data_IF_186679233688
#
_entry.id   IF_186679233688
#
_cell.length_a   1.000
_cell.length_b   1.000
_cell.length_c   1.000
_cell.angle_alpha   90.00
_cell.angle_beta   90.00
_cell.angle_gamma   90.00
#
_symmetry.space_group_name_H-M   'P 1'
#
loop_
_entity.id
_entity.type
_entity.pdbx_description
1 polymer ?
#
# COMPACT_ATOMS: atom_id res chain seq x y z
N UNK A 1 67.49 -25.17 -43.23
CA UNK A 1 66.65 -24.65 -42.65
C UNK A 1 66.97 -23.90 -41.38
N UNK A 2 66.83 -22.43 -41.26
CA UNK A 2 67.31 -21.53 -40.62
C UNK A 2 65.69 -21.00 -39.97
N UNK A 3 65.07 -21.58 -39.22
CA UNK A 3 63.78 -21.01 -38.73
C UNK A 3 64.33 -19.44 -37.69
N UNK A 4 63.38 -19.21 -38.16
CA UNK A 4 63.67 -17.56 -38.05
C UNK A 4 62.68 -17.12 -36.79
N UNK A 5 63.28 -17.01 -35.72
CA UNK A 5 62.51 -16.83 -34.09
C UNK A 5 62.13 -15.52 -34.32
N UNK A 6 60.75 -15.13 -34.17
CA UNK A 6 60.21 -14.18 -33.98
C UNK A 6 60.51 -13.77 -32.48
N UNK A 7 60.73 -12.10 -32.32
CA UNK A 7 60.88 -11.44 -31.43
C UNK A 7 59.84 -11.69 -30.37
N UNK A 8 59.64 -12.45 -29.40
CA UNK A 8 58.62 -11.93 -28.04
C UNK A 8 58.44 -10.51 -27.86
N UNK A 9 56.57 -10.45 -28.10
CA UNK A 9 56.49 -9.09 -27.61
C UNK A 9 56.81 -8.54 -26.21
N UNK A 10 57.14 -7.45 -26.01
CA UNK A 10 57.84 -7.23 -24.88
C UNK A 10 56.88 -6.88 -24.31
N UNK A 11 56.54 -7.18 -22.32
CA UNK A 11 55.25 -7.15 -22.21
C UNK A 11 55.41 -5.42 -21.46
N UNK A 12 54.62 -4.68 -22.36
CA UNK A 12 54.22 -3.49 -22.01
C UNK A 12 53.28 -3.35 -20.68
N UNK A 13 53.83 -2.66 -20.04
CA UNK A 13 53.08 -2.21 -18.45
C UNK A 13 51.80 -0.98 -18.86
N UNK A 14 51.35 -1.58 -18.23
CA UNK A 14 49.89 -0.86 -18.31
C UNK A 14 50.02 0.62 -18.23
N UNK A 15 49.16 1.32 -19.97
CA UNK A 15 49.51 3.09 -19.57
C UNK A 15 48.60 3.67 -19.05
N UNK A 16 49.40 5.10 -18.79
CA UNK A 16 48.39 6.02 -17.88
C UNK A 16 46.89 6.05 -18.36
N UNK A 17 46.75 6.01 -19.56
CA UNK A 17 45.69 6.38 -20.34
C UNK A 17 44.49 5.04 -20.47
N UNK A 18 45.10 3.99 -20.32
CA UNK A 18 44.47 2.61 -20.17
C UNK A 18 43.87 2.60 -18.29
N UNK A 19 44.66 2.81 -17.91
CA UNK A 19 44.01 3.63 -16.56
C UNK A 19 43.29 3.90 -15.98
N UNK A 20 43.46 5.67 -16.90
CA UNK A 20 42.33 6.32 -17.04
C UNK A 20 40.84 5.88 -17.15
N UNK A 21 41.49 5.09 -18.93
CA UNK A 21 39.91 4.55 -19.31
C UNK A 21 39.83 3.35 -18.52
N UNK A 22 40.01 2.35 -17.97
CA UNK A 22 39.61 1.76 -16.71
C UNK A 22 38.42 2.18 -15.56
N UNK A 23 39.41 3.22 -14.91
CA UNK A 23 38.72 3.94 -13.74
C UNK A 23 37.37 4.99 -14.19
N UNK A 24 37.45 5.44 -15.59
CA UNK A 24 36.40 5.86 -16.09
C UNK A 24 35.40 4.95 -16.22
N UNK A 25 35.33 3.74 -16.83
CA UNK A 25 34.20 2.71 -17.17
C UNK A 25 33.63 2.25 -15.57
N UNK A 26 34.49 2.18 -15.02
CA UNK A 26 34.70 1.85 -13.42
C UNK A 26 33.32 2.67 -12.41
N UNK A 27 33.64 3.75 -12.62
CA UNK A 27 33.24 5.25 -11.75
C UNK A 27 31.54 4.90 -12.85
N UNK A 28 31.43 4.92 -14.13
CA UNK A 28 30.01 4.67 -14.54
C UNK A 28 29.61 3.54 -14.22
N UNK A 29 30.19 2.46 -14.13
CA UNK A 29 29.61 1.01 -13.64
C UNK A 29 28.98 1.09 -11.89
N UNK A 30 29.67 1.80 -11.08
CA UNK A 30 29.61 2.09 -9.86
C UNK A 30 28.16 2.60 -9.96
N UNK A 31 28.04 4.04 -10.62
CA UNK A 31 26.81 5.00 -10.65
C UNK A 31 25.87 4.13 -11.39
N UNK A 32 25.36 3.11 -12.18
CA UNK A 32 24.66 2.36 -12.65
C UNK A 32 24.21 1.31 -11.70
N UNK A 33 25.16 1.04 -11.22
CA UNK A 33 24.75 0.15 -9.72
C UNK A 33 24.16 0.77 -8.76
N UNK A 34 24.50 1.86 -8.14
CA UNK A 34 23.86 2.93 -7.12
C UNK A 34 22.43 3.13 -7.44
N UNK A 35 22.40 3.41 -8.63
CA UNK A 35 20.94 4.05 -9.67
C UNK A 35 19.84 2.53 -9.72
N UNK A 36 20.48 1.73 -9.77
CA UNK A 36 19.55 0.36 -9.79
C UNK A 36 19.11 0.16 -8.23
N UNK A 37 20.22 -0.15 -7.38
CA UNK A 37 19.86 -0.20 -5.69
C UNK A 37 18.73 0.74 -4.77
N UNK A 38 18.85 2.50 -5.64
CA UNK A 38 17.92 3.20 -5.27
C UNK A 38 16.83 2.95 -5.67
N UNK A 39 16.63 2.41 -7.24
CA UNK A 39 14.98 2.06 -7.41
C UNK A 39 14.39 0.88 -6.62
N UNK A 40 15.38 -0.10 -6.52
CA UNK A 40 15.26 -1.44 -5.46
C UNK A 40 14.36 -1.16 -4.64
N UNK A 41 14.91 -0.22 -3.80
CA UNK A 41 14.72 -0.04 -2.45
C UNK A 41 13.43 0.63 -2.63
N UNK A 42 13.10 1.93 -3.65
CA UNK A 42 11.74 2.51 -3.83
C UNK A 42 10.73 1.40 -4.09
N UNK A 43 11.11 0.51 -4.84
CA UNK A 43 9.73 -0.67 -5.12
C UNK A 43 9.71 -1.37 -3.99
N UNK A 44 10.65 -1.57 -3.33
CA UNK A 44 10.78 -2.43 -1.89
C UNK A 44 9.94 -1.47 -0.78
N UNK A 45 9.91 -0.31 -0.92
CA UNK A 45 9.19 0.66 0.14
C UNK A 45 7.94 0.52 -0.28
N UNK A 46 7.81 0.60 -1.65
CA UNK A 46 6.08 1.14 -1.98
C UNK A 46 5.53 -0.59 -1.59
N UNK A 47 6.05 -1.98 -2.32
CA UNK A 47 5.67 -3.38 -1.89
C UNK A 47 4.88 -3.37 -0.45
N UNK A 48 5.88 -2.74 0.38
CA UNK A 48 5.81 -2.70 1.95
C UNK A 48 4.65 -2.06 2.36
N UNK A 49 4.34 -1.11 2.17
CA UNK A 49 3.42 0.16 2.37
C UNK A 49 1.77 -0.36 1.82
N UNK A 50 1.91 -1.23 0.55
CA UNK A 50 1.13 -1.63 0.24
C UNK A 50 0.28 -2.59 1.01
N UNK A 51 1.37 -3.61 0.97
CA UNK A 51 0.99 -5.26 2.41
C UNK A 51 0.67 -4.28 3.02
N UNK A 52 1.00 -3.44 4.39
CA UNK A 52 0.32 -3.08 5.55
C UNK A 52 -0.62 -2.53 5.08
N UNK A 53 -1.26 -1.68 4.13
CA UNK A 53 -2.51 -0.89 3.56
C UNK A 53 -3.42 -1.99 3.52
N UNK A 54 -2.64 -3.26 2.67
CA UNK A 54 -3.86 -4.59 3.07
C UNK A 54 -4.26 -5.17 4.32
N UNK A 55 -2.88 -5.72 5.29
CA UNK A 55 -3.37 -6.30 6.61
C UNK A 55 -4.15 -4.95 7.77
N UNK A 56 -3.98 -3.55 7.29
CA UNK A 56 -4.88 -3.16 8.02
C UNK A 56 -6.28 -2.50 7.38
N UNK A 57 -6.44 -3.18 5.93
CA UNK A 57 -7.80 -3.36 5.39
C UNK A 57 -8.28 -4.73 6.24
N UNK A 58 -7.86 -5.38 5.43
CA UNK A 58 -8.25 -6.92 6.37
C UNK A 58 -9.27 -6.99 7.62
N UNK A 59 -8.18 -6.74 8.52
CA UNK A 59 -8.52 -5.90 10.14
C UNK A 59 -9.16 -5.31 10.43
N UNK A 60 -9.63 -4.51 9.99
CA UNK A 60 -10.27 -3.67 9.89
C UNK A 60 -12.10 -4.33 9.23
N UNK A 61 -11.99 -4.73 7.73
CA UNK A 61 -13.46 -5.56 7.61
C UNK A 61 -13.52 -6.77 8.56
N UNK A 62 -12.71 -7.27 8.92
CA UNK A 62 -12.82 -8.38 10.05
C UNK A 62 -13.55 -8.41 11.19
N UNK A 63 -13.38 -6.76 11.98
CA UNK A 63 -13.72 -6.18 12.59
C UNK A 63 -15.25 -5.79 12.66
N UNK A 64 -15.74 -5.20 11.22
CA UNK A 64 -16.59 -4.79 10.37
C UNK A 64 -17.61 -5.79 10.64
N UNK A 65 -17.24 -6.77 10.08
CA UNK A 65 -17.83 -8.38 9.98
C UNK A 65 -18.29 -9.22 10.71
N UNK A 66 -17.67 -9.08 11.93
CA UNK A 66 -18.15 -9.09 13.62
C UNK A 66 -19.36 -8.41 13.86
N UNK A 67 -18.97 -7.29 13.60
CA UNK A 67 -20.18 -6.52 14.66
C UNK A 67 -20.90 -6.47 13.44
N UNK A 68 -21.20 -7.16 12.07
CA UNK A 68 -22.47 -6.97 11.32
C UNK A 68 -22.72 -7.96 11.46
N UNK A 69 -21.95 -9.51 11.92
CA UNK A 69 -22.72 -10.15 12.24
C UNK A 69 -23.62 -10.33 13.64
N UNK A 70 -22.79 -10.05 14.40
CA UNK A 70 -23.52 -9.78 16.11
C UNK A 70 -24.56 -8.84 16.21
N UNK A 71 -25.22 -8.42 14.82
CA UNK A 71 -26.19 -7.25 14.82
C UNK A 71 -25.93 -5.67 15.52
N UNK A 72 -24.71 -5.50 15.39
CA UNK A 72 -24.39 -3.94 14.63
C UNK A 72 -23.24 -3.52 16.66
N UNK A 73 -23.43 -2.79 16.99
CA UNK A 73 -23.24 -1.83 18.26
C UNK A 73 -24.56 -2.63 19.39
N UNK A 74 -24.11 -2.31 20.54
CA UNK A 74 -25.33 -2.57 21.90
C UNK A 74 -26.82 -2.34 22.07
N UNK A 75 -27.04 -1.62 20.67
CA UNK A 75 -27.99 -0.60 20.83
C UNK A 75 -29.07 -1.01 19.37
N UNK A 76 -28.11 -2.12 18.68
CA UNK A 76 -28.36 -2.67 16.93
C UNK A 76 -28.03 -1.88 16.07
N UNK A 77 -27.00 -0.58 16.88
CA UNK A 77 -26.82 0.69 15.61
C UNK A 77 -25.24 -0.04 15.01
N UNK A 78 -25.29 0.30 13.64
CA UNK A 78 -24.23 0.32 12.46
C UNK A 78 -22.86 1.08 13.12
N UNK A 79 -21.67 0.21 12.97
CA UNK A 79 -20.18 1.15 13.48
C UNK A 79 -20.52 2.41 12.65
N UNK A 80 -20.04 3.91 13.24
CA UNK A 80 -20.33 5.01 12.42
C UNK A 80 -19.46 4.77 11.59
N UNK A 81 -20.00 5.33 10.14
CA UNK A 81 -19.13 5.58 8.92
C UNK A 81 -18.31 6.77 8.90
N UNK A 82 -17.14 6.28 8.49
CA UNK A 82 -16.11 7.68 8.92
C UNK A 82 -16.07 8.05 7.25
N UNK A 83 -16.36 9.70 7.16
CA UNK A 83 -15.64 10.49 5.78
C UNK A 83 -14.34 10.59 5.50
N UNK A 84 -14.52 9.47 4.21
CA UNK A 84 -12.90 9.34 3.60
C UNK A 84 -12.66 10.95 3.28
N UNK A 85 -13.59 12.07 3.17
CA UNK A 85 -12.56 13.25 2.75
C UNK A 85 -12.38 13.92 4.08
N UNK A 86 -12.47 13.30 5.29
CA UNK A 86 -11.71 14.07 6.50
C UNK A 86 -9.78 13.92 6.37
N UNK A 87 -9.11 15.43 6.86
CA UNK A 87 -7.92 15.32 6.87
C UNK A 87 -7.29 14.22 7.63
N UNK A 88 -6.26 13.92 7.35
CA UNK A 88 -4.98 12.56 7.73
C UNK A 88 -5.22 12.72 9.36
N UNK A 89 -5.45 13.56 9.90
CA UNK A 89 -5.11 13.89 11.64
C UNK A 89 -6.48 13.27 12.30
N UNK A 90 -7.51 13.39 11.74
CA UNK A 90 -8.89 13.00 11.71
C UNK A 90 -9.53 11.93 12.02
N UNK A 91 -8.64 10.87 10.46
CA UNK A 91 -9.09 9.90 10.78
C UNK A 91 -8.72 8.87 11.82
N UNK A 92 -9.36 7.42 11.84
CA UNK A 92 -8.60 6.45 12.69
C UNK A 92 -8.01 5.99 12.78
N UNK A 93 -6.94 5.86 13.74
CA UNK A 93 -5.43 5.40 13.36
C UNK A 93 -5.59 4.17 13.82
N UNK A 94 -4.64 3.13 13.05
CA UNK A 94 -4.99 1.73 13.26
C UNK A 94 -4.15 1.30 14.79
N UNK A 95 -4.45 0.25 15.44
CA UNK A 95 -3.49 0.16 16.52
C UNK A 95 -1.71 -0.37 16.46
N UNK A 96 -2.24 -1.71 15.47
CA UNK A 96 -0.74 -2.18 15.14
C UNK A 96 -0.21 -1.29 14.57
N UNK A 97 -0.46 -0.75 13.38
CA UNK A 97 -0.24 0.36 12.43
C UNK A 97 0.07 1.78 12.71
N UNK A 98 0.97 2.06 13.67
CA UNK A 98 0.05 4.13 13.93
C UNK A 98 0.43 4.42 12.88
N UNK A 99 1.19 4.53 11.81
CA UNK A 99 1.67 5.56 10.75
C UNK A 99 0.34 5.39 9.81
N UNK A 100 -0.40 4.42 9.86
CA UNK A 100 -1.62 3.97 9.28
C UNK A 100 -2.64 4.59 9.51
N UNK A 101 -3.77 5.23 9.12
CA UNK A 101 -4.76 6.29 9.21
C UNK A 101 -6.09 5.18 8.05
N UNK A 102 -7.28 4.94 8.80
CA UNK A 102 -8.45 4.37 7.97
C UNK A 102 -9.76 5.44 8.18
N UNK A 103 -10.51 5.17 6.85
CA UNK A 103 -11.93 5.88 7.24
C UNK A 103 -12.94 4.17 6.84
N UNK A 104 -13.94 4.22 7.47
CA UNK A 104 -14.74 3.06 6.65
C UNK A 104 -16.08 3.39 6.25
N UNK A 105 -16.48 3.67 4.93
CA UNK A 105 -18.21 4.06 4.18
C UNK A 105 -18.76 2.51 4.04
N UNK A 106 -19.68 2.68 3.83
CA UNK A 106 -20.72 1.89 3.71
C UNK A 106 -22.13 2.26 2.78
N UNK A 107 -22.54 1.67 2.21
CA UNK A 107 -23.66 1.91 1.33
C UNK A 107 -24.79 0.70 1.24
N UNK A 108 -25.82 0.93 1.39
CA UNK A 108 -26.79 0.20 1.64
C UNK A 108 -27.15 -0.23 -0.14
N UNK A 109 -27.04 -1.70 -0.56
CA UNK A 109 -26.95 -1.92 -1.78
C UNK A 109 -28.65 -2.65 -2.00
N UNK A 110 -29.80 -1.54 -2.88
CA UNK A 110 -30.47 -2.00 -3.36
C UNK A 110 -31.99 -0.96 -2.60
N UNK A 111 -31.54 0.14 -2.36
CA UNK A 111 -31.99 1.24 -1.69
C UNK A 111 -32.66 1.76 -2.82
N UNK A 112 -33.54 1.97 -3.84
CA UNK A 112 -34.15 2.41 -4.98
C UNK A 112 -35.61 3.39 -4.44
N UNK A 113 -35.19 3.44 -3.53
CA UNK A 113 -36.69 4.72 -2.26
C UNK A 113 -35.88 5.69 -1.88
N UNK A 114 -36.30 6.61 -2.05
CA UNK A 114 -36.13 8.28 -1.22
C UNK A 114 -35.88 7.73 0.06
N UNK A 115 -34.61 8.10 0.95
CA UNK A 115 -34.32 8.17 2.07
C UNK A 115 -35.54 9.04 3.13
N UNK A 116 -36.73 7.96 3.59
CA UNK A 116 -37.76 7.97 4.10
C UNK A 116 -37.66 7.44 5.91
N UNK A 117 -36.44 8.35 6.71
CA UNK A 117 -36.20 8.56 8.23
C UNK A 117 -37.04 6.61 8.68
N UNK A 118 -35.87 6.06 7.94
CA UNK A 118 -35.72 4.76 9.03
C UNK A 118 -35.28 5.11 10.41
N UNK A 119 -35.22 5.23 11.52
CA UNK A 119 -35.11 5.60 12.92
C UNK A 119 -33.44 5.07 12.85
N UNK A 120 -32.41 6.62 12.80
CA UNK A 120 -31.13 6.25 12.99
C UNK A 120 -30.56 5.79 14.06
N UNK A 121 -30.60 4.20 13.76
CA UNK A 121 -30.33 3.18 14.95
C UNK A 121 -30.28 2.12 14.78
N UNK A 122 -31.50 1.48 13.35
CA UNK A 122 -31.29 0.25 13.62
C UNK A 122 -31.38 -0.63 11.74
N UNK A 123 -30.84 -1.37 11.90
CA UNK A 123 -30.98 -1.62 10.67
C UNK A 123 -31.71 -2.90 10.27
N UNK A 124 -32.44 -3.11 8.70
CA UNK A 124 -33.18 -4.46 8.89
C UNK A 124 -32.66 -5.55 8.60
N UNK A 125 -33.00 -6.08 9.08
CA UNK A 125 -32.15 -7.89 9.11
C UNK A 125 -32.09 -8.43 7.54
N UNK A 126 -30.97 -9.02 7.15
CA UNK A 126 -31.03 -9.28 5.78
C UNK A 126 -30.84 -8.64 4.72
N UNK A 127 -30.69 -7.75 4.85
CA UNK A 127 -29.55 -6.47 3.94
C UNK A 127 -28.24 -6.55 3.72
N UNK A 128 -27.86 -5.87 2.55
CA UNK A 128 -26.36 -6.35 1.65
C UNK A 128 -25.79 -4.55 1.71
N UNK A 129 -24.71 -4.83 2.54
CA UNK A 129 -23.84 -3.67 2.36
C UNK A 129 -22.64 -3.60 1.63
N UNK A 130 -22.40 -2.36 0.81
CA UNK A 130 -20.98 -2.33 0.32
C UNK A 130 -20.24 -1.75 1.16
N UNK A 131 -19.29 -2.38 1.73
CA UNK A 131 -18.36 -1.61 2.93
C UNK A 131 -17.00 -1.36 2.05
N UNK A 132 -16.63 -0.09 1.95
CA UNK A 132 -15.56 0.63 1.33
C UNK A 132 -14.29 1.18 2.49
N UNK A 133 -13.29 0.39 2.80
CA UNK A 133 -12.31 0.27 3.52
C UNK A 133 -11.45 1.33 2.61
N UNK A 134 -11.13 2.65 3.10
CA UNK A 134 -10.14 3.48 2.45
C UNK A 134 -9.04 3.95 3.83
N UNK A 135 -7.36 3.26 3.06
CA UNK A 135 -6.48 3.27 4.02
C UNK A 135 -5.41 4.38 3.52
N UNK A 136 -4.88 5.07 4.69
CA UNK A 136 -4.26 6.58 4.20
C UNK A 136 -2.67 6.15 5.01
N UNK A 137 -1.73 6.79 4.39
CA UNK A 137 -0.82 7.29 4.92
C UNK A 137 0.25 8.54 4.23
N UNK A 138 0.68 8.51 5.06
CA UNK A 138 1.78 9.65 4.66
C UNK A 138 3.71 9.54 4.27
N UNK A 139 4.01 9.73 2.87
CA UNK A 139 5.17 9.62 1.89
C UNK A 139 5.43 10.53 1.12
N UNK A 140 6.80 11.18 1.38
CA UNK A 140 7.82 12.14 0.62
C UNK A 140 6.77 13.68 0.76
N UNK A 141 6.07 13.63 2.01
CA UNK A 141 5.08 15.11 2.09
C UNK A 141 3.93 15.07 1.55
N UNK A 142 3.52 14.16 0.70
CA UNK A 142 2.69 14.01 0.34
C UNK A 142 1.30 12.57 1.13
N UNK A 143 0.38 12.37 1.32
CA UNK A 143 -0.83 11.44 1.69
C UNK A 143 -0.93 10.39 0.84
N UNK A 144 -0.71 9.28 0.60
CA UNK A 144 -1.29 8.10 -0.12
C UNK A 144 -2.40 7.53 0.38
N UNK A 145 -3.57 6.95 -0.53
CA UNK A 145 -4.52 6.40 -0.13
C UNK A 145 -4.99 5.30 -0.90
N UNK A 146 -5.31 4.04 -0.37
CA UNK A 146 -5.72 2.72 -1.47
C UNK A 146 -6.97 2.52 -0.56
N UNK A 147 -7.88 2.21 -1.85
CA UNK A 147 -9.19 1.54 -1.30
C UNK A 147 -9.53 0.06 -1.79
N UNK A 148 -10.24 -0.47 -0.55
CA UNK A 148 -10.83 -1.79 -0.80
C UNK A 148 -12.09 -1.65 -0.53
N UNK A 149 -12.68 -2.74 -1.21
CA UNK A 149 -14.44 -2.79 -1.52
C UNK A 149 -14.62 -4.28 -0.93
N UNK A 150 -15.78 -4.48 0.35
CA UNK A 150 -16.55 -5.93 0.02
C UNK A 150 -18.32 -5.86 0.33
N UNK A 151 -18.09 -7.07 -0.48
CA UNK A 151 -20.26 -7.01 -0.04
C UNK A 151 -20.33 -7.56 1.43
N UNK A 152 -21.30 -6.96 2.24
CA UNK A 152 -21.36 -7.47 3.87
C UNK A 152 -22.85 -7.74 4.02
N UNK A 153 -23.13 -8.95 4.23
CA UNK A 153 -24.24 -9.31 4.80
C UNK A 153 -24.78 -8.35 6.49
N UNK A 154 -25.53 -7.99 6.60
CA UNK A 154 -26.53 -7.53 8.02
C UNK A 154 -27.37 -8.61 8.54
N UNK A 155 -26.79 -10.13 9.60
CA UNK A 155 -27.66 -11.17 9.69
C UNK A 155 -28.78 -11.44 10.85
N UNK A 156 -28.62 -10.08 11.62
CA UNK A 156 -29.28 -10.16 13.25
C UNK A 156 -29.39 -10.90 13.83
N UNK A 157 -28.31 -11.08 14.72
CA UNK A 157 -28.12 -12.13 15.98
C UNK A 157 -29.47 -11.85 16.29
#
# INVERSE_FOLDING_TARGET
MRLHRLPRPLRAGMTLMEVLIATAILVFGVVAVLAVIMSAQRAHQRATDETIAVQVAQSVMAEWRELMDKGGYKDGSLPPSTDPKLPFDRLKRHVDYPDYRYAVKYTEFGAGGPSGSANKGELPIGREYLVEVHVFWLRQGGTRSVVFHTIMLHRGG
#
